data_IF_453063081612
#
_entry.id   IF_453063081612
#
_cell.length_a   1.000
_cell.length_b   1.000
_cell.length_c   1.000
_cell.angle_alpha   90.00
_cell.angle_beta   90.00
_cell.angle_gamma   90.00
#
_symmetry.space_group_name_H-M   'P 1'
#
loop_
_entity.id
_entity.type
_entity.pdbx_description
1 polymer ?
#
# COMPACT_ATOMS: atom_id res chain seq x y z
N UNK A 1 29.22 -11.32 3.75
CA UNK A 1 28.00 -10.47 3.58
C UNK A 1 27.99 -9.35 3.10
N UNK A 2 27.13 -9.13 2.06
CA UNK A 2 27.11 -7.40 1.63
C UNK A 2 26.33 -6.85 2.42
N UNK A 3 26.38 -5.69 3.53
CA UNK A 3 25.64 -5.06 4.11
C UNK A 3 25.18 -4.07 3.01
N UNK A 4 23.94 -4.19 2.32
CA UNK A 4 23.20 -3.08 1.83
C UNK A 4 23.38 -1.75 2.79
N UNK A 5 23.71 0.07 2.37
CA UNK A 5 23.74 0.77 2.41
C UNK A 5 22.45 1.49 2.92
N UNK A 6 22.27 1.88 4.17
CA UNK A 6 20.95 2.87 4.53
C UNK A 6 20.35 3.31 3.14
N UNK A 7 20.95 3.93 2.56
CA UNK A 7 20.55 4.41 0.97
C UNK A 7 20.45 3.91 -0.30
N UNK A 8 20.61 2.94 -0.09
CA UNK A 8 20.61 1.46 -1.17
C UNK A 8 18.71 0.88 -0.59
N UNK A 9 19.10 0.81 0.67
CA UNK A 9 17.76 0.06 1.30
C UNK A 9 16.29 1.03 1.04
N UNK A 10 16.78 2.78 1.10
CA UNK A 10 15.77 3.72 1.04
C UNK A 10 15.39 3.50 -0.40
N UNK A 11 16.35 3.68 -1.38
CA UNK A 11 16.17 3.81 -2.90
C UNK A 11 15.00 2.53 -3.11
N UNK A 12 15.62 1.10 -2.47
CA UNK A 12 14.74 -0.45 -2.94
C UNK A 12 13.18 -0.32 -2.57
N UNK A 13 13.14 0.69 -1.04
CA UNK A 13 11.79 1.01 -0.70
C UNK A 13 11.08 1.95 -1.38
N UNK A 14 11.46 2.72 -1.75
CA UNK A 14 11.00 4.09 -2.61
C UNK A 14 10.67 3.10 -4.24
N UNK A 15 11.60 2.48 -4.38
CA UNK A 15 11.38 1.99 -5.96
C UNK A 15 9.84 0.67 -6.23
N UNK A 16 10.04 0.25 -4.93
CA UNK A 16 9.02 -1.01 -4.75
C UNK A 16 7.93 0.08 -4.79
N UNK A 17 7.54 0.83 -3.52
CA UNK A 17 6.26 1.93 -3.98
C UNK A 17 6.00 2.64 -5.21
N UNK A 18 6.91 2.74 -6.06
CA UNK A 18 6.72 3.41 -6.96
C UNK A 18 7.22 4.99 -7.34
N UNK A 19 7.60 5.38 -5.91
CA UNK A 19 8.17 7.04 -5.61
C UNK A 19 9.45 7.30 -6.24
N UNK A 20 9.80 8.17 -7.40
CA UNK A 20 10.72 8.34 -8.04
C UNK A 20 11.56 9.52 -7.64
N UNK A 21 10.80 10.59 -6.62
CA UNK A 21 11.02 11.45 -5.92
C UNK A 21 11.23 12.02 -3.84
N UNK A 22 12.19 11.99 -3.81
CA UNK A 22 12.65 12.62 -2.88
C UNK A 22 12.12 13.41 -1.83
N UNK A 23 11.99 14.63 -2.42
CA UNK A 23 10.86 15.59 -1.79
C UNK A 23 9.52 14.90 -1.78
N UNK A 24 9.12 14.39 -2.90
CA UNK A 24 8.03 13.71 -2.75
C UNK A 24 7.58 12.60 -1.71
N UNK A 25 8.41 11.84 -1.76
CA UNK A 25 8.75 10.86 -0.33
C UNK A 25 8.88 11.47 0.63
N UNK A 26 9.88 12.54 1.05
CA UNK A 26 9.82 13.15 2.22
C UNK A 26 8.09 14.39 2.59
N UNK A 27 7.42 14.51 1.92
CA UNK A 27 6.49 15.15 1.98
C UNK A 27 5.23 14.15 2.49
N UNK A 28 5.45 12.90 1.89
CA UNK A 28 4.50 11.95 2.21
C UNK A 28 4.62 11.61 4.12
N UNK A 29 5.98 11.50 4.22
CA UNK A 29 6.32 11.29 5.48
C UNK A 29 6.12 12.60 6.62
N UNK A 30 5.51 13.67 6.31
CA UNK A 30 5.76 14.78 7.00
C UNK A 30 6.53 15.28 7.40
N UNK A 31 7.90 15.39 5.98
CA UNK A 31 9.16 16.26 6.30
C UNK A 31 8.48 17.40 5.86
N UNK A 32 9.08 18.64 6.47
CA UNK A 32 9.49 19.90 5.40
C UNK A 32 10.00 20.39 4.35
N UNK A 33 10.96 19.07 4.03
CA UNK A 33 11.81 19.37 2.77
C UNK A 33 12.02 17.99 2.34
N UNK A 34 13.12 17.96 1.32
CA UNK A 34 13.31 16.51 0.74
C UNK A 34 14.62 16.42 1.63
N UNK A 35 15.69 17.34 1.76
CA UNK A 35 16.90 17.57 2.35
C UNK A 35 17.27 15.76 3.14
N UNK A 36 16.29 15.40 4.38
CA UNK A 36 16.82 14.24 5.14
C UNK A 36 16.46 13.38 4.20
N UNK A 37 15.55 12.75 3.28
CA UNK A 37 15.75 11.58 2.79
C UNK A 37 17.05 11.79 1.48
N UNK A 38 17.19 12.77 0.83
CA UNK A 38 18.69 12.65 0.24
C UNK A 38 19.35 12.77 0.22
N UNK A 39 20.00 13.30 1.69
CA UNK A 39 21.08 12.84 2.08
C UNK A 39 21.52 11.55 2.66
N UNK A 40 21.01 10.50 2.92
CA UNK A 40 20.04 9.25 3.35
C UNK A 40 20.98 8.77 1.75
N UNK A 41 19.70 8.81 1.03
CA UNK A 41 19.98 8.50 -0.46
C UNK A 41 21.30 8.58 -0.86
N UNK A 42 22.25 9.64 -0.94
CA UNK A 42 23.67 9.87 -1.32
C UNK A 42 24.69 9.50 -0.59
N UNK A 43 24.41 8.73 0.54
CA UNK A 43 25.00 7.88 1.70
C UNK A 43 26.17 9.37 2.65
N UNK A 44 25.75 10.23 2.55
CA UNK A 44 26.33 11.36 3.50
C UNK A 44 26.40 10.94 4.95
N UNK A 45 27.74 11.20 5.47
CA UNK A 45 28.32 10.49 6.81
C UNK A 45 27.72 11.44 7.75
N UNK A 46 27.26 10.38 8.49
CA UNK A 46 25.71 10.57 9.54
C UNK A 46 24.29 10.87 9.51
N UNK A 47 24.45 10.48 8.01
CA UNK A 47 23.01 10.34 7.71
C UNK A 47 22.56 8.65 7.62
N UNK A 48 21.48 8.40 8.28
CA UNK A 48 20.71 7.19 8.47
C UNK A 48 19.21 7.02 8.16
N UNK A 49 19.31 5.96 8.60
CA UNK A 49 17.30 5.24 8.58
C UNK A 49 17.38 5.09 10.02
N UNK A 50 16.87 6.60 10.88
CA UNK A 50 16.76 6.07 12.18
C UNK A 50 15.59 6.04 12.41
N UNK A 51 15.18 5.30 13.49
CA UNK A 51 14.32 4.64 14.62
C UNK A 51 12.53 5.81 13.69
N UNK A 52 12.81 6.98 14.33
CA UNK A 52 11.67 7.95 13.61
C UNK A 52 11.43 7.80 12.14
N UNK A 53 12.73 7.91 11.36
CA UNK A 53 11.78 7.29 9.94
C UNK A 53 11.70 6.11 9.55
N UNK A 54 11.66 5.02 10.41
CA UNK A 54 11.55 3.90 10.14
C UNK A 54 9.83 4.08 10.77
N UNK A 55 9.51 4.35 12.29
CA UNK A 55 7.93 4.60 12.26
C UNK A 55 7.36 5.16 11.31
N UNK A 56 7.77 6.65 10.69
CA UNK A 56 7.01 7.10 9.67
C UNK A 56 6.59 6.47 8.71
N UNK A 57 7.57 5.48 8.04
CA UNK A 57 7.57 5.02 6.88
C UNK A 57 6.56 4.03 6.90
N UNK A 58 6.40 3.06 7.95
CA UNK A 58 5.64 1.80 8.48
C UNK A 58 4.07 2.65 8.90
N UNK A 59 4.04 3.69 9.35
CA UNK A 59 2.73 4.33 9.48
C UNK A 59 2.46 4.66 8.27
N UNK A 60 3.14 5.39 7.38
CA UNK A 60 2.40 5.92 5.88
C UNK A 60 1.70 4.72 4.75
N UNK A 61 3.38 3.25 5.04
CA UNK A 61 3.13 2.49 4.42
C UNK A 61 3.06 1.23 4.65
N UNK A 62 2.20 0.11 5.18
CA UNK A 62 1.78 -0.67 6.49
C UNK A 62 2.64 -2.07 5.52
N UNK A 63 2.59 -2.08 4.42
CA UNK A 63 3.20 -3.08 3.20
C UNK A 63 4.13 -2.90 3.20
N UNK A 64 5.01 -1.95 3.61
CA UNK A 64 6.87 -2.03 3.75
C UNK A 64 7.10 -3.06 4.80
N UNK A 65 7.55 -3.56 4.66
CA UNK A 65 8.47 -4.59 6.15
C UNK A 65 9.76 -4.26 6.44
N UNK A 66 9.32 -4.00 8.12
CA UNK A 66 10.11 -3.54 9.16
C UNK A 66 11.67 -3.58 9.32
N UNK A 67 11.40 -5.04 8.97
CA UNK A 67 12.89 -6.24 9.60
C UNK A 67 13.92 -5.69 7.79
N UNK A 68 13.33 -5.27 6.79
CA UNK A 68 13.94 -5.05 5.97
C UNK A 68 14.39 -3.14 5.76
N UNK A 69 13.91 -2.76 6.68
CA UNK A 69 14.34 -0.90 6.90
C UNK A 69 15.39 -1.16 7.94
N UNK A 70 15.33 -2.26 8.85
CA UNK A 70 16.89 -2.15 9.98
C UNK A 70 17.71 -2.95 9.06
N UNK A 71 17.87 -3.87 8.53
CA UNK A 71 18.93 -4.58 8.30
C UNK A 71 19.07 -4.90 6.60
N UNK A 72 18.20 -4.76 5.62
CA UNK A 72 18.77 -4.47 4.57
C UNK A 72 18.31 -6.09 3.88
N UNK A 73 17.74 -6.83 4.70
CA UNK A 73 17.56 -8.71 4.56
C UNK A 73 15.82 -8.59 4.25
N UNK A 74 15.86 -9.72 3.14
CA UNK A 74 14.48 -10.05 3.17
C UNK A 74 13.79 -9.40 2.21
N UNK A 75 12.74 -9.48 1.66
CA UNK A 75 11.41 -8.58 1.12
C UNK A 75 11.52 -7.20 1.88
N UNK A 76 11.28 -6.25 0.70
CA UNK A 76 11.04 -4.97 0.55
C UNK A 76 9.31 -4.54 1.43
N UNK A 77 8.79 -5.24 0.62
CA UNK A 77 7.24 -5.26 0.70
C UNK A 77 7.32 -7.10 1.82
N UNK A 78 5.95 -6.54 2.42
CA UNK A 78 5.01 -8.00 3.18
C UNK A 78 4.74 -8.36 2.37
N UNK A 79 5.13 -9.90 1.72
CA UNK A 79 4.23 -10.74 1.06
C UNK A 79 2.51 -10.48 1.69
N UNK A 80 2.16 -9.92 0.29
CA UNK A 80 0.64 -9.53 0.12
C UNK A 80 -0.23 -10.62 0.78
N UNK A 81 -0.40 -10.88 1.99
CA UNK A 81 -1.56 -11.63 2.62
C UNK A 81 -2.22 -12.08 1.42
N UNK A 82 -2.53 -13.15 0.89
CA UNK A 82 -3.51 -13.91 -0.47
C UNK A 82 -4.30 -13.79 0.44
N UNK A 83 -5.30 -13.12 0.35
CA UNK A 83 -6.63 -12.33 0.34
C UNK A 83 -7.58 -14.02 0.85
N UNK A 84 -7.12 -14.45 1.93
CA UNK A 84 -7.54 -16.12 2.64
C UNK A 84 -9.32 -15.31 2.07
N UNK A 85 -9.77 -16.22 1.48
CA UNK A 85 -10.91 -15.97 1.46
C UNK A 85 -11.95 -16.12 2.59
N UNK A 86 -12.06 -14.83 2.86
CA UNK A 86 -12.99 -14.76 4.18
C UNK A 86 -14.37 -14.54 3.11
N UNK A 87 -14.72 -16.05 2.68
CA UNK A 87 -15.99 -15.85 2.10
C UNK A 87 -17.21 -15.18 3.19
N UNK A 88 -17.46 -14.60 3.03
CA UNK A 88 -18.98 -13.46 3.12
C UNK A 88 -19.44 -14.26 2.53
N UNK A 89 -20.24 -15.55 3.09
CA UNK A 89 -21.40 -16.42 2.05
C UNK A 89 -20.30 -17.49 1.51
N UNK A 90 -20.44 -19.00 2.14
CA UNK A 90 -20.39 -20.30 1.39
C UNK A 90 -20.39 -20.28 0.06
N UNK A 91 -19.75 -19.68 -1.02
CA UNK A 91 -19.81 -19.33 -2.58
C UNK A 91 -18.49 -19.58 -2.96
N UNK A 92 -17.96 -20.56 -3.47
CA UNK A 92 -16.95 -20.83 -3.78
C UNK A 92 -16.45 -20.00 -5.58
N UNK A 93 -16.61 -18.01 -5.18
CA UNK A 93 -16.60 -17.49 -6.17
C UNK A 93 -14.90 -17.20 -6.29
N UNK A 94 -14.19 -16.82 -7.71
CA UNK A 94 -12.92 -16.85 -8.10
C UNK A 94 -12.73 -15.52 -8.74
N UNK A 95 -11.65 -14.86 -9.25
CA UNK A 95 -11.38 -13.44 -9.65
C UNK A 95 -11.94 -13.12 -11.05
N UNK A 96 -11.96 -14.43 -11.52
CA UNK A 96 -12.70 -14.35 -12.83
C UNK A 96 -14.07 -14.73 -12.61
N UNK A 97 -14.97 -14.87 -11.81
CA UNK A 97 -16.06 -14.81 -11.78
C UNK A 97 -16.85 -13.26 -11.41
N UNK A 98 -15.56 -12.14 -11.42
CA UNK A 98 -16.04 -10.53 -10.39
C UNK A 98 -16.58 -10.16 -11.56
N UNK A 99 -16.34 -10.21 -12.90
CA UNK A 99 -17.48 -9.92 -13.80
C UNK A 99 -18.92 -9.73 -13.94
N UNK A 100 -19.32 -11.21 -13.38
CA UNK A 100 -20.54 -12.46 -13.73
C UNK A 100 -21.40 -11.37 -12.19
N UNK A 101 -20.61 -11.35 -11.32
CA UNK A 101 -21.12 -11.08 -9.69
C UNK A 101 -21.56 -9.41 -9.94
N UNK A 102 -20.61 -8.95 -10.66
CA UNK A 102 -20.76 -7.29 -10.82
C UNK A 102 -22.31 -6.72 -11.60
N UNK A 103 -22.03 -8.12 -12.78
CA UNK A 103 -23.68 -7.93 -13.70
C UNK A 103 -24.88 -8.23 -12.81
N UNK A 104 -24.61 -9.50 -11.73
CA UNK A 104 -25.62 -9.83 -11.03
C UNK A 104 -26.12 -8.58 -9.93
N UNK A 105 -25.29 -7.92 -9.33
CA UNK A 105 -25.05 -6.91 -8.10
C UNK A 105 -26.01 -5.90 -8.55
N UNK A 106 -25.71 -5.71 -10.22
CA UNK A 106 -25.97 -4.47 -10.85
C UNK A 106 -28.26 -4.73 -11.33
N UNK A 107 -28.22 -5.75 -11.68
CA UNK A 107 -29.27 -5.76 -11.74
C UNK A 107 -30.01 -6.23 -11.11
N UNK A 108 -29.62 -6.88 -9.75
CA UNK A 108 -30.94 -6.64 -8.31
C UNK A 108 -30.73 -5.10 -7.74
N UNK A 109 -30.01 -4.23 -7.87
CA UNK A 109 -29.62 -2.82 -7.68
C UNK A 109 -30.99 -2.06 -8.19
N UNK A 110 -30.87 -2.41 -9.95
CA UNK A 110 -31.80 -1.83 -10.55
C UNK A 110 -33.45 -2.32 -10.10
N UNK A 111 -33.73 -3.71 -10.27
CA UNK A 111 -34.71 -4.12 -9.84
C UNK A 111 -35.13 -3.68 -8.63
N UNK A 112 -34.53 -3.21 -7.70
CA UNK A 112 -34.77 -2.50 -6.55
C UNK A 112 -34.97 -0.85 -6.65
N UNK A 113 -34.57 -0.24 -7.29
CA UNK A 113 -34.90 1.03 -7.33
C UNK A 113 -36.16 0.66 -8.60
N UNK A 114 -36.34 0.25 -9.34
CA UNK A 114 -37.70 -0.33 -10.11
C UNK A 114 -38.81 -0.46 -8.74
N UNK A 115 -38.65 -1.04 -8.09
CA UNK A 115 -39.57 -1.30 -6.97
C UNK A 115 -39.68 -0.16 -5.80
N UNK A 116 -38.87 0.70 -5.79
CA UNK A 116 -38.67 1.72 -4.91
C UNK A 116 -39.29 2.88 -5.62
N UNK A 117 -39.21 2.94 -6.90
CA UNK A 117 -39.71 4.21 -7.94
C UNK A 117 -41.30 3.72 -7.85
N UNK A 118 -41.93 2.39 -7.68
CA UNK A 118 -43.04 2.13 -8.19
C UNK A 118 -44.10 2.29 -6.83
N UNK A 119 -43.38 1.98 -5.17
CA UNK A 119 -43.31 2.97 -4.27
C UNK A 119 -43.84 4.05 -4.13
N UNK A 120 -42.97 4.99 -4.51
CA UNK A 120 -43.05 6.06 -4.40
C UNK A 120 -44.19 6.46 -5.46
N UNK A 121 -44.36 6.32 -6.40
CA UNK A 121 -45.06 6.55 -7.35
C UNK A 121 -46.64 6.20 -6.92
N UNK A 122 -47.18 5.33 -5.78
CA UNK A 122 -47.92 4.88 -5.81
C UNK A 122 -48.96 5.80 -4.56
N UNK A 123 -47.92 6.27 -3.88
CA UNK A 123 -48.88 7.59 -2.95
C UNK A 123 -48.10 9.32 -3.53
#
# INVERSE_FOLDING_TARGET
>A
MNNKSDGEILNEVMQELGITNASHFARELGYANGSAISNILRGESGKYISEKLITKITNRYPLVEEFYLRKGEGSVLKEKVSLESHSINDSNYTLNDLPTLIAELIKEQKRTNELLSEFVNKN
#
